data_IF_586371478747
#
_entry.id   IF_586371478747
#
_cell.length_a   1.000
_cell.length_b   1.000
_cell.length_c   1.000
_cell.angle_alpha   90.00
_cell.angle_beta   90.00
_cell.angle_gamma   90.00
#
_symmetry.space_group_name_H-M   'P 1'
#
loop_
_entity.id
_entity.type
_entity.pdbx_description
1 polymer ?
#
# COMPACT_ATOMS: atom_id res chain seq x y z
N UNK A 1 11.06 -19.47 0.96
CA UNK A 1 11.95 -19.25 1.56
C UNK A 1 12.11 -17.46 1.49
N UNK A 2 12.55 -17.04 0.04
CA UNK A 2 12.31 -15.15 0.49
C UNK A 2 11.37 -14.32 0.39
N UNK A 3 10.00 -15.37 0.41
CA UNK A 3 9.07 -14.15 1.05
C UNK A 3 8.80 -14.14 2.52
N UNK A 4 9.48 -15.08 2.98
CA UNK A 4 9.22 -15.24 4.51
C UNK A 4 10.66 -14.15 4.74
N UNK A 5 11.65 -13.90 4.32
CA UNK A 5 12.85 -13.38 4.74
C UNK A 5 12.63 -11.90 4.28
N UNK A 6 11.43 -11.47 3.45
CA UNK A 6 11.56 -10.33 3.17
C UNK A 6 10.14 -9.73 3.81
N UNK A 7 9.30 -10.44 4.23
CA UNK A 7 8.01 -10.07 5.21
C UNK A 7 8.81 -10.24 6.66
N UNK A 8 9.69 -10.62 7.48
CA UNK A 8 10.27 -10.70 8.20
C UNK A 8 11.44 -9.47 8.29
N UNK A 9 11.63 -8.99 7.71
CA UNK A 9 12.41 -7.57 7.23
C UNK A 9 11.73 -6.42 7.32
N UNK A 10 10.31 -6.63 6.37
CA UNK A 10 9.72 -5.64 6.46
C UNK A 10 9.09 -5.10 8.15
N UNK A 11 8.56 -6.76 8.75
CA UNK A 11 8.26 -6.79 10.22
C UNK A 11 9.42 -5.75 11.43
N UNK A 12 10.62 -6.12 10.86
CA UNK A 12 12.04 -5.66 11.94
C UNK A 12 12.25 -4.17 11.40
N UNK A 13 11.55 -3.67 10.30
CA UNK A 13 11.89 -2.10 10.01
C UNK A 13 10.47 -1.26 10.41
N UNK A 14 9.30 -2.26 11.03
CA UNK A 14 8.23 -1.63 11.80
C UNK A 14 9.10 -1.16 13.03
N UNK A 15 9.63 -2.21 13.43
CA UNK A 15 10.27 -2.31 15.39
C UNK A 15 11.34 -1.26 15.42
N UNK A 16 11.92 -0.64 14.36
CA UNK A 16 12.71 0.69 14.42
C UNK A 16 12.49 2.13 14.35
N UNK A 17 11.06 1.87 13.87
CA UNK A 17 10.33 2.96 13.35
C UNK A 17 10.45 3.79 14.91
N UNK A 18 10.30 5.39 14.56
CA UNK A 18 10.44 6.17 15.38
C UNK A 18 9.16 6.44 16.64
N UNK A 19 8.41 5.70 16.47
CA UNK A 19 7.13 5.12 17.35
C UNK A 19 7.32 4.38 18.94
N UNK A 20 8.89 4.27 19.12
CA UNK A 20 8.94 3.95 20.42
C UNK A 20 9.59 4.99 21.43
N UNK A 21 9.44 6.15 20.74
CA UNK A 21 9.89 7.23 21.81
C UNK A 21 9.30 8.10 22.65
N UNK A 22 8.08 7.69 22.80
CA UNK A 22 6.91 8.35 23.57
C UNK A 22 5.60 7.25 23.91
N UNK A 23 5.98 7.15 25.46
CA UNK A 23 4.66 6.44 25.82
C UNK A 23 4.94 5.34 26.85
N UNK A 24 3.87 4.51 27.68
CA UNK A 24 4.63 3.54 28.47
C UNK A 24 3.94 2.64 27.27
N UNK A 25 5.48 1.43 27.89
CA UNK A 25 5.50 0.13 27.63
C UNK A 25 4.27 -0.96 26.28
N UNK A 26 3.46 -0.49 27.04
CA UNK A 26 2.35 -1.17 26.56
C UNK A 26 1.70 -0.61 25.13
N UNK A 27 1.95 0.56 24.97
CA UNK A 27 1.38 1.62 23.59
C UNK A 27 2.51 1.49 22.88
N UNK A 28 3.70 1.14 23.36
CA UNK A 28 4.91 1.08 22.04
C UNK A 28 4.70 -0.08 21.32
N UNK A 29 3.96 -1.20 21.69
CA UNK A 29 4.39 -2.66 21.13
C UNK A 29 2.79 -2.35 20.50
N UNK A 30 1.60 -1.56 20.67
CA UNK A 30 0.73 -1.45 20.10
C UNK A 30 0.70 -0.87 18.76
N UNK A 31 1.83 0.13 18.81
CA UNK A 31 2.16 1.05 17.45
C UNK A 31 3.28 0.22 16.78
N UNK A 32 3.97 -0.49 17.23
CA UNK A 32 5.04 -1.39 16.06
C UNK A 32 4.18 -2.55 15.85
N UNK A 33 3.09 -2.93 16.18
CA UNK A 33 2.15 -3.84 15.93
C UNK A 33 1.46 -3.49 14.57
N UNK A 34 1.38 -2.41 14.67
CA UNK A 34 0.26 -1.49 14.06
C UNK A 34 1.10 -1.10 12.45
N UNK A 35 2.47 -0.69 12.75
CA UNK A 35 3.32 0.08 12.09
C UNK A 35 3.67 -1.63 11.00
N UNK A 36 4.21 -2.56 11.32
CA UNK A 36 4.43 -4.19 11.39
C UNK A 36 3.45 -4.62 10.07
N UNK A 37 2.18 -4.20 10.92
CA UNK A 37 0.52 -4.61 10.00
C UNK A 37 0.74 -4.13 8.84
N UNK A 38 0.66 -2.47 8.44
CA UNK A 38 0.41 -1.97 7.92
C UNK A 38 1.44 -2.13 6.34
N UNK A 39 3.15 -2.62 6.69
CA UNK A 39 4.20 -2.48 5.94
C UNK A 39 4.28 -3.95 5.53
N UNK A 40 3.71 -4.99 6.30
CA UNK A 40 3.21 -6.06 5.27
C UNK A 40 2.47 -6.20 4.44
N UNK A 41 1.15 -5.48 4.62
CA UNK A 41 0.31 -4.87 4.00
C UNK A 41 0.02 -4.33 2.66
N UNK A 42 1.26 -3.35 2.63
CA UNK A 42 1.74 -2.66 1.85
C UNK A 42 2.66 -3.36 0.46
N UNK A 43 3.80 -4.21 1.08
CA UNK A 43 4.62 -5.07 0.79
C UNK A 43 3.60 -6.28 0.24
N UNK A 44 2.64 -6.89 0.46
CA UNK A 44 2.04 -7.99 -0.47
C UNK A 44 1.30 -7.41 -1.68
N UNK A 45 0.89 -6.23 -1.12
CA UNK A 45 -0.20 -5.49 -2.19
C UNK A 45 0.70 -4.70 -3.28
N UNK A 46 1.97 -4.01 -3.26
CA UNK A 46 2.95 -3.80 -4.33
C UNK A 46 3.84 -4.92 -4.71
N UNK A 47 3.85 -6.00 -3.94
CA UNK A 47 4.45 -7.24 -3.94
C UNK A 47 3.64 -7.91 -5.36
N UNK A 48 2.28 -8.10 -5.16
CA UNK A 48 1.25 -8.55 -5.87
C UNK A 48 1.30 -8.10 -7.30
N UNK A 49 1.04 -6.69 -6.84
CA UNK A 49 1.22 -5.88 -8.53
C UNK A 49 2.52 -5.91 -9.42
N UNK A 50 3.68 -6.14 -8.49
CA UNK A 50 4.68 -6.60 -9.23
C UNK A 50 4.93 -7.58 -10.04
N UNK A 51 4.39 -8.88 -9.32
CA UNK A 51 4.55 -10.05 -9.80
C UNK A 51 2.80 -10.43 -10.42
N UNK A 52 2.40 -9.49 -11.00
CA UNK A 52 1.27 -9.64 -12.05
C UNK A 52 1.78 -8.70 -12.90
N UNK A 53 2.74 -7.62 -13.14
CA UNK A 53 3.05 -6.95 -14.65
C UNK A 53 3.42 -7.69 -15.27
N UNK A 54 4.22 -8.83 -15.62
CA UNK A 54 4.90 -9.82 -16.23
C UNK A 54 3.89 -10.62 -16.58
N UNK A 55 3.05 -10.80 -16.36
CA UNK A 55 1.34 -11.97 -16.35
C UNK A 55 0.69 -11.19 -17.22
N UNK A 56 0.74 -10.04 -17.16
CA UNK A 56 -0.13 -9.12 -18.40
C UNK A 56 0.98 -8.93 -19.57
N UNK A 57 1.42 -8.39 -19.68
CA UNK A 57 2.38 -8.63 -20.81
C UNK A 57 2.57 -9.33 -21.78
N UNK A 58 2.68 -10.79 -21.66
CA UNK A 58 2.49 -11.44 -22.62
C UNK A 58 1.02 -11.38 -22.88
N UNK A 59 0.48 -10.70 -23.91
CA UNK A 59 -1.23 -10.86 -24.97
C UNK A 59 -1.32 -12.15 -25.23
N UNK A 60 -0.40 -13.02 -25.12
CA UNK A 60 -0.86 -14.48 -26.20
C UNK A 60 -1.06 -15.78 -24.85
N UNK A 61 -2.24 -15.90 -24.71
CA UNK A 61 -2.44 -17.27 -24.77
C UNK A 61 -4.33 -17.64 -23.67
N UNK A 62 -3.68 -17.19 -22.50
CA UNK A 62 -4.83 -17.61 -21.55
C UNK A 62 -5.38 -16.55 -20.75
N UNK A 63 -6.48 -15.90 -21.41
CA UNK A 63 -7.66 -15.15 -20.85
C UNK A 63 -8.31 -16.01 -19.31
N UNK A 64 -7.95 -17.02 -19.91
CA UNK A 64 -9.04 -17.91 -18.16
C UNK A 64 -7.93 -17.54 -17.20
N UNK A 65 -7.06 -18.09 -17.07
CA UNK A 65 -5.87 -17.87 -16.29
C UNK A 65 -5.91 -16.76 -16.03
N UNK A 66 -5.34 -15.64 -16.47
CA UNK A 66 -5.00 -14.12 -16.60
C UNK A 66 -6.36 -14.07 -15.34
N UNK A 67 -7.84 -14.31 -15.72
CA UNK A 67 -9.20 -13.54 -14.99
C UNK A 67 -8.88 -14.08 -13.84
N UNK A 68 -8.05 -15.73 -13.53
CA UNK A 68 -8.31 -16.42 -12.42
C UNK A 68 -7.08 -15.60 -11.68
N UNK A 69 -6.13 -15.16 -11.80
CA UNK A 69 -5.07 -15.17 -11.28
C UNK A 69 -5.74 -13.37 -10.54
N UNK A 70 -6.18 -12.56 -11.56
CA UNK A 70 -6.46 -11.50 -11.50
C UNK A 70 -7.60 -11.38 -9.84
N UNK A 71 -8.88 -12.46 -10.28
CA UNK A 71 -9.71 -12.71 -9.07
C UNK A 71 -8.88 -12.92 -7.75
N UNK A 72 -8.02 -13.99 -8.08
CA UNK A 72 -7.20 -14.54 -6.70
C UNK A 72 -6.82 -12.94 -5.95
N UNK A 73 -5.49 -12.41 -6.77
CA UNK A 73 -5.18 -11.26 -6.38
C UNK A 73 -6.27 -10.04 -5.85
N UNK A 74 -6.99 -9.31 -6.56
CA UNK A 74 -8.54 -8.87 -6.28
C UNK A 74 -9.20 -9.47 -4.89
N UNK A 75 -9.27 -10.37 -4.58
CA UNK A 75 -9.89 -10.86 -3.06
C UNK A 75 -8.96 -10.74 -2.56
N UNK A 76 -7.65 -11.32 -2.08
CA UNK A 76 -6.79 -10.68 -0.94
C UNK A 76 -6.18 -9.41 -0.89
N UNK A 77 -6.29 -8.75 -2.27
CA UNK A 77 -5.77 -7.39 -2.15
C UNK A 77 -6.63 -6.69 -1.31
N UNK A 78 -8.07 -6.92 -1.58
CA UNK A 78 -8.90 -5.84 -0.95
C UNK A 78 -8.69 -6.20 0.32
N UNK A 79 -8.54 -7.47 0.92
CA UNK A 79 -8.57 -7.65 2.36
C UNK A 79 -7.39 -6.72 2.77
N UNK A 80 -6.28 -6.78 1.99
CA UNK A 80 -5.11 -6.45 2.32
C UNK A 80 -5.39 -4.48 1.83
N UNK A 81 -5.76 -4.03 1.48
CA UNK A 81 -6.17 -2.81 1.63
C UNK A 81 -7.02 -2.11 2.47
N UNK A 82 -7.90 -2.97 3.18
CA UNK A 82 -9.05 -2.50 4.41
C UNK A 82 -7.90 -2.94 5.75
N UNK A 83 -7.25 -3.76 5.47
CA UNK A 83 -6.30 -3.31 6.91
C UNK A 83 -4.96 -2.37 6.79
N UNK A 84 -4.93 -2.16 5.54
CA UNK A 84 -3.70 -1.11 5.29
C UNK A 84 -4.54 0.41 5.72
N UNK A 85 -5.25 -0.08 5.51
CA UNK A 85 -6.37 1.90 5.66
C UNK A 85 -6.61 1.75 6.71
N UNK A 86 -7.09 0.62 7.50
CA UNK A 86 -7.27 0.71 9.17
C UNK A 86 -6.07 1.11 9.79
N UNK A 87 -4.94 -0.08 9.76
CA UNK A 87 -3.78 0.70 10.02
C UNK A 87 -3.09 1.75 10.17
N UNK A 88 -2.75 2.38 8.42
CA UNK A 88 -2.78 3.52 8.43
C UNK A 88 -3.57 4.71 9.24
N UNK A 89 -4.49 4.72 8.86
CA UNK A 89 -5.28 5.36 10.30
C UNK A 89 -5.35 5.81 11.51
N UNK A 90 -5.00 4.82 11.64
CA UNK A 90 -4.41 4.20 13.77
C UNK A 90 -3.35 5.13 13.68
N UNK A 91 -2.07 5.28 12.64
CA UNK A 91 -1.26 5.52 12.73
C UNK A 91 -0.80 6.96 12.75
N UNK A 92 -1.85 7.23 11.86
CA UNK A 92 -2.18 8.84 11.77
C UNK A 92 -2.26 9.48 12.84
N UNK A 93 -3.60 8.96 13.63
CA UNK A 93 -3.79 9.29 14.42
C UNK A 93 -3.25 9.44 15.88
N UNK A 94 -2.38 8.28 15.65
CA UNK A 94 -1.66 8.30 16.92
C UNK A 94 -0.38 8.79 16.98
N UNK A 95 -0.16 9.31 15.97
CA UNK A 95 0.87 10.22 15.42
C UNK A 95 0.40 11.49 15.55
N UNK A 96 -0.79 12.14 15.01
CA UNK A 96 -0.98 13.87 14.98
C UNK A 96 -1.62 13.99 16.44
N UNK A 97 -1.62 12.84 17.25
CA UNK A 97 -2.54 13.21 19.04
C UNK A 97 -1.53 13.42 19.86
N UNK A 98 -0.23 13.81 19.33
CA UNK A 98 0.83 14.23 20.77
C UNK A 98 0.70 15.43 21.07
N UNK A 99 0.03 15.54 22.56
CA UNK A 99 -0.14 16.93 23.06
C UNK A 99 1.42 17.68 22.94
N UNK A 100 0.96 18.97 22.05
CA UNK A 100 2.22 20.19 22.88
C UNK A 100 2.73 20.03 21.16
N UNK A 101 3.00 18.87 20.25
CA UNK A 101 3.39 19.13 19.00
C UNK A 101 2.98 19.66 18.14
N UNK A 102 4.00 20.57 17.20
CA UNK A 102 3.52 20.98 16.27
C UNK A 102 4.58 20.87 15.49
N UNK A 103 3.41 20.57 13.95
CA UNK A 103 4.01 20.18 12.81
C UNK A 103 4.74 20.68 11.93
N UNK A 104 5.69 20.32 11.05
CA UNK A 104 6.01 21.52 10.34
C UNK A 104 5.27 21.46 8.73
N UNK A 105 4.92 22.64 8.32
CA UNK A 105 4.05 22.53 7.01
C UNK A 105 4.59 21.66 5.94
N UNK A 106 5.93 21.70 6.14
CA UNK A 106 6.24 20.64 4.95
C UNK A 106 5.88 18.98 5.23
N UNK A 107 5.85 18.50 6.58
CA UNK A 107 5.68 17.01 6.71
C UNK A 107 4.19 16.95 6.54
N UNK A 108 2.95 17.75 6.32
CA UNK A 108 2.08 17.58 6.92
C UNK A 108 1.61 17.55 5.16
N UNK A 109 1.75 18.44 4.53
CA UNK A 109 1.95 18.18 2.74
C UNK A 109 2.15 17.46 2.43
N UNK A 110 3.38 16.71 2.82
CA UNK A 110 3.80 15.32 2.53
C UNK A 110 3.10 14.21 2.76
N UNK A 111 2.71 14.29 4.02
CA UNK A 111 1.53 13.53 4.45
C UNK A 111 0.49 13.61 3.69
N UNK A 112 -0.52 14.56 3.24
CA UNK A 112 -1.00 14.98 2.49
C UNK A 112 -1.14 14.73 0.98
N UNK A 113 -0.41 14.54 0.53
CA UNK A 113 0.06 13.91 -0.31
C UNK A 113 0.06 12.38 -1.03
N UNK A 114 0.93 11.69 -0.08
CA UNK A 114 0.69 10.43 0.33
C UNK A 114 -0.53 9.91 0.34
N UNK A 115 -1.35 10.82 1.32
CA UNK A 115 -2.82 10.22 1.53
C UNK A 115 -3.55 10.24 0.07
N UNK A 116 -3.41 11.55 -0.57
CA UNK A 116 -4.31 11.84 -1.96
C UNK A 116 -3.64 9.98 -2.83
N UNK A 117 -2.23 9.84 -3.08
CA UNK A 117 -2.07 8.97 -3.91
C UNK A 117 -2.51 7.59 -3.61
N UNK A 118 -2.57 7.36 -1.86
CA UNK A 118 -3.17 5.89 -1.86
C UNK A 118 -4.90 6.06 -1.70
N UNK A 119 -5.35 7.39 -1.69
CA UNK A 119 -7.00 7.01 -2.62
C UNK A 119 -7.09 6.77 -3.50
N UNK A 120 -6.42 7.40 -4.69
CA UNK A 120 -5.75 7.01 -5.55
C UNK A 120 -6.21 5.55 -6.17
N UNK A 121 -4.95 5.14 -5.90
CA UNK A 121 -4.38 3.83 -5.94
C UNK A 121 -5.85 2.67 -5.64
N UNK A 122 -6.62 3.31 -4.45
CA UNK A 122 -7.36 2.56 -4.02
C UNK A 122 -8.88 2.43 -4.79
N UNK A 123 -9.37 3.57 -5.22
CA UNK A 123 -9.91 3.85 -6.56
C UNK A 123 -9.43 3.09 -7.49
N UNK A 124 -8.30 3.18 -8.11
CA UNK A 124 -7.69 2.40 -9.60
C UNK A 124 -8.21 0.75 -9.10
N UNK A 125 -7.76 0.14 -7.46
CA UNK A 125 -8.16 -1.34 -7.68
C UNK A 125 -9.73 -1.53 -7.25
N UNK A 126 -10.42 -0.09 -6.92
CA UNK A 126 -11.93 -0.37 -6.91
C UNK A 126 -12.57 -0.66 -8.38
N UNK A 127 -11.64 0.07 -9.09
CA UNK A 127 -12.36 0.40 -10.64
C UNK A 127 -11.85 -1.00 -11.40
N UNK A 128 -11.12 -1.27 -11.38
CA UNK A 128 -10.33 -2.60 -11.92
C UNK A 128 -11.50 -3.87 -10.92
N UNK A 129 -11.25 -3.76 -9.63
CA UNK A 129 -12.10 -5.41 -9.64
C UNK A 129 -13.66 -5.33 -9.32
N UNK A 130 -14.68 -4.25 -9.88
CA UNK A 130 -15.77 -3.71 -10.05
C UNK A 130 -16.49 -3.63 -11.61
N UNK A 131 -15.31 -3.17 -12.06
CA UNK A 131 -15.95 -2.43 -13.63
C UNK A 131 -14.32 -3.67 -14.75
N UNK A 132 -13.59 -3.57 -14.74
CA UNK A 132 -12.62 -3.96 -15.94
C UNK A 132 -12.37 -5.33 -15.43
N UNK A 133 -12.41 -6.10 -14.52
CA UNK A 133 -12.19 -7.07 -14.39
C UNK A 133 -13.69 -8.17 -14.76
N UNK A 134 -14.41 -7.61 -14.22
CA UNK A 134 -15.91 -8.48 -15.00
C UNK A 134 -16.31 -8.39 -16.24
N UNK A 135 -15.94 -6.92 -16.83
CA UNK A 135 -15.95 -6.95 -18.34
C UNK A 135 -14.79 -7.97 -19.11
N UNK A 136 -13.57 -8.10 -18.63
CA UNK A 136 -12.71 -9.31 -18.92
C UNK A 136 -13.50 -10.40 -19.29
N UNK A 137 -13.71 -10.86 -17.81
CA UNK A 137 -14.09 -12.42 -17.44
C UNK A 137 -15.37 -12.32 -18.60
N UNK A 138 -15.90 -11.49 -19.16
CA UNK A 138 -16.99 -11.32 -20.35
C UNK A 138 -16.43 -11.37 -21.74
N UNK A 139 -15.04 -11.41 -21.66
CA UNK A 139 -14.51 -11.60 -23.23
C UNK A 139 -14.46 -10.02 -23.76
N UNK A 140 -14.83 -8.94 -23.12
CA UNK A 140 -14.40 -7.41 -23.76
C UNK A 140 -12.97 -7.25 -23.86
N UNK A 141 -12.92 -6.83 -25.15
CA UNK A 141 -11.40 -6.37 -25.21
C UNK A 141 -10.81 -5.54 -24.65
N UNK A 142 -11.70 -3.99 -24.81
CA UNK A 142 -10.84 -2.85 -24.22
C UNK A 142 -10.36 -3.32 -22.77
N UNK A 143 -11.21 -4.19 -22.14
CA UNK A 143 -11.07 -4.72 -20.56
C UNK A 143 -9.79 -4.88 -20.43
N UNK A 144 -8.76 -5.91 -21.80
CA UNK A 144 -7.66 -7.07 -21.68
C UNK A 144 -6.75 -5.61 -22.00
N UNK A 145 -7.26 -4.35 -22.76
CA UNK A 145 -6.01 -3.31 -22.82
C UNK A 145 -6.42 -2.25 -21.37
N UNK A 146 -7.14 -2.20 -20.62
CA UNK A 146 -7.40 -1.11 -19.64
C UNK A 146 -6.53 -1.79 -18.32
N UNK A 147 -6.61 -3.24 -17.95
CA UNK A 147 -5.73 -3.69 -16.99
C UNK A 147 -4.43 -3.27 -16.98
N UNK A 148 -3.52 -3.72 -17.91
CA UNK A 148 -2.43 -3.31 -17.84
C UNK A 148 -1.59 -1.96 -17.40
N UNK A 149 -2.20 -0.91 -18.05
CA UNK A 149 -2.25 0.38 -17.93
C UNK A 149 -2.92 0.81 -16.40
N UNK A 150 -3.61 0.34 -15.85
CA UNK A 150 -4.30 0.55 -14.44
C UNK A 150 -3.58 0.12 -13.51
N UNK A 151 -2.89 -1.50 -13.61
CA UNK A 151 -1.83 -1.89 -12.74
C UNK A 151 -0.41 -1.18 -12.65
N UNK A 152 -0.14 -0.76 -14.14
CA UNK A 152 1.21 -0.10 -13.87
C UNK A 152 0.72 1.39 -13.45
N UNK A 153 -0.19 2.18 -13.59
CA UNK A 153 -0.58 3.36 -12.95
C UNK A 153 -0.72 3.21 -11.43
N UNK A 154 -1.39 1.83 -10.98
CA UNK A 154 -1.05 1.50 -9.05
C UNK A 154 0.30 1.25 -8.70
N UNK A 155 1.15 0.48 -9.80
CA UNK A 155 2.74 0.54 -9.40
C UNK A 155 3.11 1.58 -9.76
N UNK A 156 3.10 2.38 -10.24
CA UNK A 156 3.98 4.16 -10.29
C UNK A 156 3.09 4.95 -9.08
N UNK A 157 2.27 4.53 -8.72
CA UNK A 157 1.62 5.43 -7.57
C UNK A 157 2.39 4.86 -5.96
N UNK A 158 2.39 3.57 -5.82
CA UNK A 158 2.88 2.72 -4.88
C UNK A 158 4.56 3.40 -4.78
N UNK A 159 5.41 3.26 -6.12
CA UNK A 159 6.59 3.66 -5.96
C UNK A 159 7.01 5.14 -5.46
N UNK A 160 5.87 5.70 -6.03
CA UNK A 160 6.00 7.54 -5.98
C UNK A 160 5.31 7.63 -4.16
N UNK A 161 4.54 7.25 -3.71
CA UNK A 161 4.69 6.73 -1.92
C UNK A 161 5.71 5.98 -1.47
N UNK A 162 6.39 4.97 -1.89
CA UNK A 162 7.64 4.82 -1.29
C UNK A 162 8.60 5.58 -1.60
N UNK A 163 8.71 6.57 -2.53
CA UNK A 163 9.88 7.77 -2.37
C UNK A 163 9.12 8.94 -1.21
N UNK A 164 8.22 8.94 -1.41
CA UNK A 164 7.62 9.78 -0.11
C UNK A 164 7.52 10.02 1.62
N UNK A 165 7.70 8.65 1.38
CA UNK A 165 8.04 7.69 2.76
C UNK A 165 9.70 7.35 2.94
N UNK A 166 10.26 7.67 2.12
CA UNK A 166 11.57 7.64 2.04
C UNK A 166 12.30 9.22 2.55
N UNK A 167 11.16 9.90 2.12
CA UNK A 167 11.77 11.99 2.24
C UNK A 167 11.05 12.14 3.72
N UNK A 168 9.97 11.81 3.67
CA UNK A 168 9.55 11.96 4.84
C UNK A 168 10.21 11.57 6.26
N UNK A 169 10.73 9.93 6.01
CA UNK A 169 11.84 9.67 7.28
C UNK A 169 13.12 10.78 7.56
N UNK A 170 13.39 11.23 6.43
CA UNK A 170 14.47 12.30 6.40
C UNK A 170 14.32 13.66 7.40
N UNK A 171 12.80 14.17 6.58
CA UNK A 171 12.56 15.27 7.76
C UNK A 171 12.03 14.92 8.83
N UNK A 172 12.53 15.96 9.91
CA UNK A 172 12.32 16.22 10.94
C UNK A 172 10.32 16.41 11.18
N UNK A 173 9.81 15.47 11.85
CA UNK A 173 8.62 15.44 11.80
C UNK A 173 7.80 17.01 12.28
N UNK A 174 8.62 17.25 13.33
CA UNK A 174 8.51 18.36 14.48
C UNK A 174 9.37 19.72 14.57
N UNK A 175 8.86 20.56 14.46
CA UNK A 175 9.45 21.80 15.30
C UNK A 175 9.62 21.96 16.87
N UNK A 176 11.08 21.90 17.73
CA UNK A 176 10.26 22.29 19.20
C UNK A 176 10.34 23.83 19.33
#
# INVERSE_FOLDING_TARGET
>A
MKAIVAGGALALLGLTSHAAAAGSPRFEYLRAAIDALHLLCAGFWIGGLAVLVPELLPRIGDTVRLVALLRLFSRWGAASVAVLVAAGTANAVLILDVPGMRWSDTYVTWLAVKIVLAALMVALALTNRFGVLPALARGDAEAGDTIPLTVLAELGAALLILLIVGFLGVIAPMQM
#
